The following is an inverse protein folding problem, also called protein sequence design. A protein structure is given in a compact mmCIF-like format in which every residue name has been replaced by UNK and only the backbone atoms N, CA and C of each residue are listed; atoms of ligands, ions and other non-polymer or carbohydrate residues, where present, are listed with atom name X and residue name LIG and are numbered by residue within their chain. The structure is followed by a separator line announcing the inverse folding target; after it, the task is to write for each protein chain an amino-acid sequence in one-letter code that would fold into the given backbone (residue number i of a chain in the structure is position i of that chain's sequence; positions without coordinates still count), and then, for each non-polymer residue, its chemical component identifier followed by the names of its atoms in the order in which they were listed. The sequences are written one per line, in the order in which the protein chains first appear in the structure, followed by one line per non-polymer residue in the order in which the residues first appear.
data_IF_063782060700
#
_entry.id   IF_063782060700
#
_cell.length_a   1.000
_cell.length_b   1.000
_cell.length_c   1.000
_cell.angle_alpha   90.00
_cell.angle_beta   90.00
_cell.angle_gamma   90.00
#
_symmetry.space_group_name_H-M   'P 1'
#
loop_
_entity.id
_entity.type
_entity.pdbx_description
1 polymer ?
#
# COMPACT_ATOMS: atom_id res chain seq x y z
N UNK A 1 25.10 20.59 -11.09
CA UNK A 1 24.61 19.14 -10.64
C UNK A 1 23.68 18.43 -11.65
N UNK A 2 24.12 17.41 -12.09
CA UNK A 2 22.75 16.92 -12.53
C UNK A 2 21.77 16.92 -11.85
N UNK A 3 20.60 17.00 -12.60
CA UNK A 3 18.99 16.75 -11.97
C UNK A 3 18.92 15.48 -11.11
N UNK A 4 18.58 15.22 -10.08
CA UNK A 4 18.38 13.82 -9.43
C UNK A 4 17.37 12.87 -10.72
N UNK A 5 17.50 11.51 -9.85
CA UNK A 5 16.64 10.36 -10.51
C UNK A 5 15.34 11.01 -10.06
N UNK A 6 14.87 11.55 -8.74
CA UNK A 6 13.58 12.18 -8.13
C UNK A 6 12.98 12.93 -9.09
N UNK A 7 14.03 14.03 -9.54
CA UNK A 7 13.63 15.43 -10.40
C UNK A 7 12.72 14.82 -11.77
N UNK A 8 13.43 13.56 -12.40
CA UNK A 8 13.16 12.96 -13.28
C UNK A 8 12.05 11.97 -13.28
N UNK A 9 11.60 11.17 -12.48
CA UNK A 9 11.15 10.21 -12.18
C UNK A 9 9.29 10.43 -11.05
N UNK A 10 9.51 11.80 -10.53
CA UNK A 10 8.83 12.11 -9.76
C UNK A 10 7.15 12.04 -10.42
N UNK A 11 6.87 12.99 -11.21
CA UNK A 11 5.41 12.90 -12.01
C UNK A 11 5.65 11.47 -12.93
N UNK A 12 6.33 10.80 -13.10
CA UNK A 12 5.55 9.52 -13.53
C UNK A 12 5.51 8.28 -12.78
N UNK A 13 6.18 8.62 -11.06
CA UNK A 13 5.59 7.47 -9.91
C UNK A 13 4.53 8.12 -9.73
N UNK A 14 3.75 8.85 -9.86
CA UNK A 14 2.54 9.20 -9.31
C UNK A 14 1.41 9.54 -10.50
N UNK A 15 0.39 8.90 -10.08
CA UNK A 15 -0.88 9.12 -11.29
C UNK A 15 -1.37 9.97 -10.68
N UNK A 16 -1.50 11.40 -11.22
CA UNK A 16 -1.83 12.40 -10.88
C UNK A 16 -3.41 12.71 -11.91
N UNK A 17 -3.82 11.21 -12.11
CA UNK A 17 -5.45 11.41 -12.83
C UNK A 17 -6.10 11.40 -12.28
N UNK A 18 -7.42 11.43 -12.20
CA UNK A 18 -8.87 11.71 -12.07
C UNK A 18 -8.96 9.98 -11.52
N UNK A 19 -8.44 9.19 -11.96
CA UNK A 19 -8.68 7.80 -11.42
C UNK A 19 -7.70 7.26 -9.96
N UNK A 20 -6.77 7.90 -9.96
CA UNK A 20 -6.36 7.98 -8.52
C UNK A 20 -7.07 8.41 -7.34
N UNK A 21 -7.61 7.19 -6.82
CA UNK A 21 -8.45 7.39 -5.63
C UNK A 21 -7.39 8.16 -4.24
N UNK A 22 -6.58 8.35 -4.42
CA UNK A 22 -5.75 9.36 -3.02
C UNK A 22 -5.86 10.66 -3.48
N UNK A 23 -6.49 11.26 -5.01
CA UNK A 23 -6.60 12.04 -5.18
C UNK A 23 -8.10 12.66 -5.41
N UNK A 24 -8.36 11.79 -6.30
CA UNK A 24 -10.18 12.14 -6.38
C UNK A 24 -10.55 10.78 -6.26
N UNK A 25 -11.63 10.52 -4.96
CA UNK A 25 -12.42 9.50 -4.62
C UNK A 25 -13.86 10.28 -5.21
N UNK A 26 -14.28 9.60 -6.28
CA UNK A 26 -15.74 10.39 -6.91
C UNK A 26 -17.18 10.24 -6.18
N UNK A 27 -17.10 8.88 -5.64
CA UNK A 27 -18.06 7.67 -4.38
C UNK A 27 -17.70 6.74 -3.96
N UNK A 28 -18.28 6.53 -3.02
CA UNK A 28 -17.94 5.47 -1.88
C UNK A 28 -18.36 3.72 -2.87
N UNK A 29 -17.43 3.48 -3.24
CA UNK A 29 -17.40 1.82 -3.85
C UNK A 29 -17.36 0.93 -2.92
N UNK A 30 -18.27 0.04 -3.17
CA UNK A 30 -18.15 -0.66 -1.91
C UNK A 30 -17.28 -1.62 -1.33
N UNK A 31 -16.87 -1.94 -2.77
CA UNK A 31 -15.84 -2.86 -2.50
C UNK A 31 -14.43 -2.27 -2.05
N UNK A 32 -14.08 -1.07 -2.35
CA UNK A 32 -13.04 -0.66 -1.87
C UNK A 32 -12.73 0.71 -1.19
N UNK A 33 -14.01 0.48 -0.56
CA UNK A 33 -14.12 2.12 0.66
C UNK A 33 -15.64 1.33 1.26
N UNK A 34 -15.65 2.27 2.29
CA UNK A 34 -16.82 2.64 3.35
C UNK A 34 -16.56 4.09 4.47
N UNK A 35 -17.86 4.53 4.18
CA UNK A 35 -18.20 5.51 4.78
C UNK A 35 -18.22 5.67 6.12
N UNK A 36 -16.87 5.65 6.87
CA UNK A 36 -17.31 5.28 8.68
C UNK A 36 -17.97 7.06 9.18
N UNK A 37 -17.79 7.80 8.47
CA UNK A 37 -18.07 9.78 8.59
C UNK A 37 -20.20 9.22 9.10
N UNK A 38 -20.90 8.39 8.28
CA UNK A 38 -22.24 8.24 8.40
C UNK A 38 -22.17 7.58 10.14
N UNK A 39 -21.20 6.95 10.59
CA UNK A 39 -21.75 6.08 11.70
C UNK A 39 -21.35 7.10 12.94
N UNK A 40 -20.10 8.05 12.83
CA UNK A 40 -19.63 9.12 13.81
C UNK A 40 -20.51 9.85 13.63
N UNK A 41 -21.24 10.66 13.13
CA UNK A 41 -22.07 11.92 12.55
C UNK A 41 -22.77 12.31 13.64
N UNK A 42 -22.79 13.16 14.68
CA UNK A 42 -23.73 14.09 15.41
C UNK A 42 -23.53 12.81 17.12
N UNK A 43 -21.98 12.14 16.87
CA UNK A 43 -21.89 11.26 17.91
C UNK A 43 -20.69 11.91 18.50
N UNK A 44 -20.98 13.11 19.65
CA UNK A 44 -19.16 13.34 20.43
C UNK A 44 -18.53 12.60 21.12
N UNK A 45 -19.07 11.69 21.50
CA UNK A 45 -18.13 10.70 22.05
C UNK A 45 -17.46 9.63 21.09
N UNK A 46 -18.19 9.42 20.04
CA UNK A 46 -17.06 8.31 19.32
C UNK A 46 -16.42 9.13 18.30
N UNK A 47 -17.11 10.44 17.99
CA UNK A 47 -15.80 11.62 17.26
C UNK A 47 -14.92 11.74 18.50
N UNK A 48 -14.70 11.97 19.71
CA UNK A 48 -13.85 12.46 20.49
C UNK A 48 -12.47 10.19 20.62
N UNK A 49 -13.32 9.10 20.54
CA UNK A 49 -12.92 7.82 20.34
C UNK A 49 -12.05 7.72 18.96
N UNK A 50 -12.54 8.25 18.06
CA UNK A 50 -11.83 8.62 16.51
C UNK A 50 -11.10 9.71 16.46
N UNK A 51 -10.91 10.70 17.33
CA UNK A 51 -9.48 11.62 17.53
C UNK A 51 -8.51 10.90 18.32
N UNK A 52 -8.31 10.18 19.34
CA UNK A 52 -8.05 9.87 19.99
C UNK A 52 -7.35 8.30 19.76
N UNK A 53 -8.07 7.70 18.78
CA UNK A 53 -7.37 6.55 17.80
C UNK A 53 -6.83 7.11 16.75
N UNK A 54 -6.68 7.98 16.57
CA UNK A 54 -6.13 8.48 15.44
C UNK A 54 -4.95 9.36 15.90
N UNK A 55 -4.42 9.72 17.25
CA UNK A 55 -3.76 10.08 17.82
C UNK A 55 -2.56 9.68 18.84
N UNK A 56 -3.43 8.36 18.82
CA UNK A 56 -2.45 8.00 20.11
C UNK A 56 -1.93 6.26 19.25
N UNK A 57 -0.67 6.60 19.76
CA UNK A 57 0.35 5.51 19.74
C UNK A 57 -0.11 4.15 20.38
N UNK A 58 -1.41 4.11 21.14
CA UNK A 58 -2.07 3.27 22.51
C UNK A 58 -2.89 1.71 21.07
N UNK A 59 -3.03 0.87 21.60
CA UNK A 59 -2.58 -0.62 21.39
C UNK A 59 -4.83 -0.48 21.27
N UNK A 60 -5.58 0.41 21.97
CA UNK A 60 -6.84 -0.05 21.59
C UNK A 60 -7.53 0.15 20.24
N UNK A 61 -8.50 -0.74 19.72
CA UNK A 61 -9.36 -0.65 19.03
C UNK A 61 -10.58 0.14 18.79
N UNK A 62 -10.37 0.56 18.05
CA UNK A 62 -11.73 1.72 17.18
C UNK A 62 -12.67 1.02 17.02
N UNK A 63 -14.06 0.62 17.77
CA UNK A 63 -14.82 0.55 17.99
C UNK A 63 -15.78 0.79 16.55
N UNK A 64 -16.20 0.27 15.28
CA UNK A 64 -17.08 1.49 14.55
C UNK A 64 -18.38 0.82 15.02
N UNK A 65 -18.71 -0.62 14.88
CA UNK A 65 -20.10 -1.24 15.09
C UNK A 65 -19.51 -2.13 16.41
N UNK A 66 -20.26 -2.54 17.25
CA UNK A 66 -21.06 -3.12 18.58
C UNK A 66 -22.47 -3.89 18.70
N UNK A 67 -22.87 -4.26 19.68
CA UNK A 67 -24.23 -4.35 20.06
C UNK A 67 -25.11 -3.79 21.04
N UNK A 68 -24.12 -3.02 21.86
CA UNK A 68 -24.12 -1.74 22.41
C UNK A 68 -24.61 -0.72 22.02
N UNK A 69 -24.19 -0.02 21.20
CA UNK A 69 -24.87 0.97 20.33
C UNK A 69 -25.81 0.76 19.22
N UNK A 70 -26.13 -0.01 19.10
CA UNK A 70 -26.76 -0.37 17.97
C UNK A 70 -27.96 0.67 17.50
N UNK A 71 -28.77 1.16 18.48
CA UNK A 71 -29.83 2.09 18.32
C UNK A 71 -29.37 3.51 17.84
N UNK A 72 -28.25 3.57 18.52
CA UNK A 72 -27.32 4.96 17.78
C UNK A 72 -27.10 5.04 16.48
N UNK A 73 -26.11 4.10 16.54
CA UNK A 73 -25.89 3.52 14.68
C UNK A 73 -26.85 3.78 13.65
N UNK A 74 -28.21 3.32 14.00
CA UNK A 74 -29.11 2.81 13.49
C UNK A 74 -30.25 4.61 12.85
N UNK A 75 -29.59 5.11 14.45
CA UNK A 75 -30.13 6.79 13.38
C UNK A 75 -29.52 7.41 12.74
N UNK A 76 -28.28 7.17 12.59
CA UNK A 76 -27.88 7.73 11.32
C UNK A 76 -28.00 7.18 9.95
N UNK A 77 -28.27 5.95 9.74
CA UNK A 77 -28.69 5.22 8.80
C UNK A 77 -29.50 5.69 7.70
N UNK A 78 -30.40 6.20 8.34
CA UNK A 78 -31.95 6.71 7.83
C UNK A 78 -32.74 5.29 7.44
N UNK A 79 -32.86 4.78 8.54
CA UNK A 79 -33.56 3.61 8.51
C UNK A 79 -35.47 3.93 8.26
N UNK A 80 -35.68 3.61 7.30
CA UNK A 80 -37.65 3.63 7.42
C UNK A 80 -38.36 3.50 8.43
N UNK A 81 -39.05 3.94 9.20
CA UNK A 81 -39.99 3.63 9.94
C UNK A 81 -40.55 1.97 9.64
N UNK A 82 -41.09 1.27 10.85
CA UNK A 82 -41.52 -0.03 10.46
C UNK A 82 -43.02 0.47 9.76
N UNK A 83 -43.57 -0.61 9.28
CA UNK A 83 -45.05 0.00 7.98
C UNK A 83 -46.12 -0.27 9.11
N UNK A 84 -45.82 -0.96 10.21
CA UNK A 84 -47.16 -0.90 11.35
C UNK A 84 -47.43 0.50 11.99
N UNK A 85 -46.25 1.44 11.35
CA UNK A 85 -46.53 2.87 12.12
C UNK A 85 -47.54 3.78 11.35
N UNK A 86 -47.52 3.58 9.91
CA UNK A 86 -48.05 4.23 9.06
C UNK A 86 -49.79 3.90 8.99
N UNK A 87 -50.39 2.83 10.28
CA UNK A 87 -51.99 2.62 10.00
C UNK A 87 -52.37 3.78 11.75
N UNK A 88 -53.10 4.60 11.04
CA UNK A 88 -53.64 5.00 12.09
C UNK A 88 -55.04 4.16 12.50
N UNK A 89 -54.88 3.80 13.95
CA UNK A 89 -56.52 3.32 14.21
C UNK A 89 -57.36 4.10 15.10
N UNK A 90 -58.32 4.23 13.98
CA UNK A 90 -59.53 4.97 14.32
C UNK A 90 -60.17 3.85 15.32
N UNK A 91 -60.30 4.03 17.48
CA UNK A 91 -61.02 3.40 18.08
C UNK A 91 -60.12 2.06 18.03
N UNK A 92 -58.95 1.54 18.79
CA UNK A 92 -58.40 0.06 19.48
C UNK A 92 -58.96 0.69 21.07
N UNK A 93 -59.02 -1.45 21.36
CA UNK A 93 -58.87 -1.12 22.55
C UNK A 93 -57.72 -1.55 23.06
N UNK A 94 -57.55 -1.44 24.28
CA UNK A 94 -56.39 -1.15 25.25
C UNK A 94 -55.69 -2.16 25.01
N UNK A 95 -55.98 -3.45 24.94
CA UNK A 95 -54.90 -4.60 24.45
C UNK A 95 -54.51 -4.58 23.31
N UNK A 96 -55.19 -4.04 22.35
CA UNK A 96 -54.99 -4.58 21.20
C UNK A 96 -53.70 -3.41 20.58
N UNK A 97 -54.06 -2.13 21.24
CA UNK A 97 -52.86 -1.30 21.00
C UNK A 97 -51.43 -1.75 21.69
N UNK A 98 -51.63 -2.52 22.65
CA UNK A 98 -50.32 -2.89 23.45
C UNK A 98 -49.68 -4.18 22.27
N UNK A 99 -50.70 -4.94 22.10
CA UNK A 99 -50.53 -6.33 21.16
C UNK A 99 -49.46 -5.42 19.96
N UNK A 100 -49.92 -4.36 19.18
CA UNK A 100 -49.85 -3.83 18.43
C UNK A 100 -48.32 -2.60 18.11
N UNK A 101 -48.46 -2.22 19.47
CA UNK A 101 -46.63 -1.88 19.69
C UNK A 101 -45.85 -2.38 20.31
N UNK A 102 -45.86 -4.02 21.11
CA UNK A 102 -45.60 -5.26 21.31
C UNK A 102 -44.94 -5.54 19.83
N UNK A 103 -45.59 -5.86 18.98
CA UNK A 103 -45.33 -6.31 17.13
C UNK A 103 -44.46 -5.46 16.60
N UNK A 104 -45.01 -3.82 16.85
CA UNK A 104 -44.22 -3.13 15.98
C UNK A 104 -42.89 -2.62 16.47
N UNK A 105 -42.53 -2.76 17.93
CA UNK A 105 -41.31 -2.85 18.59
C UNK A 105 -40.17 -3.77 18.59
N UNK A 106 -40.88 -5.28 17.91
CA UNK A 106 -40.09 -6.32 17.67
C UNK A 106 -39.58 -6.22 16.27
N UNK A 107 -40.70 -5.98 15.37
CA UNK A 107 -40.76 -5.47 14.26
C UNK A 107 -39.38 -4.69 13.74
N UNK A 108 -39.22 -3.19 14.53
CA UNK A 108 -38.56 -2.54 14.76
C UNK A 108 -36.60 -2.85 14.80
N UNK A 109 -36.91 -3.69 15.99
CA UNK A 109 -35.84 -4.46 16.63
C UNK A 109 -35.39 -5.39 15.25
N UNK A 110 -36.21 -6.28 14.75
CA UNK A 110 -35.95 -7.18 14.02
C UNK A 110 -34.62 -6.35 12.53
N UNK A 111 -35.49 -5.04 11.98
CA UNK A 111 -35.25 -4.32 11.07
C UNK A 111 -33.57 -3.61 11.39
N UNK A 112 -33.76 -3.25 12.59
CA UNK A 112 -32.54 -2.74 13.31
C UNK A 112 -31.15 -3.70 13.07
N UNK A 113 -31.16 -5.06 13.43
CA UNK A 113 -30.23 -6.04 13.58
C UNK A 113 -30.16 -6.39 12.17
N UNK A 114 -30.87 -6.34 11.18
CA UNK A 114 -30.97 -6.54 10.09
C UNK A 114 -29.72 -5.27 9.20
N UNK A 115 -30.24 -4.43 9.90
CA UNK A 115 -29.33 -2.92 8.86
C UNK A 115 -27.66 -3.21 9.28
N UNK A 116 -27.88 -3.44 11.01
CA UNK A 116 -26.08 -3.76 11.21
C UNK A 116 -25.42 -5.02 10.75
N UNK A 117 -25.96 -5.98 10.51
CA UNK A 117 -25.62 -7.03 9.48
C UNK A 117 -25.36 -7.13 8.41
N UNK A 118 -26.09 -5.73 7.77
CA UNK A 118 -26.02 -5.13 6.44
C UNK A 118 -24.17 -4.29 6.39
N UNK A 119 -24.22 -3.69 7.29
CA UNK A 119 -23.15 -3.03 7.12
C UNK A 119 -21.30 -3.58 7.89
N UNK A 120 -21.67 -4.82 8.29
CA UNK A 120 -21.16 -5.36 8.66
C UNK A 120 -20.38 -6.38 7.40
N UNK A 121 -21.22 -6.86 6.88
CA UNK A 121 -20.95 -8.00 5.87
C UNK A 121 -20.44 -6.67 4.60
N UNK A 122 -20.75 -5.47 4.30
CA UNK A 122 -20.12 -4.54 3.51
C UNK A 122 -18.32 -4.14 4.26
N UNK A 123 -18.25 -4.51 5.28
CA UNK A 123 -17.08 -4.31 6.10
C UNK A 123 -16.04 -5.46 6.09
N UNK A 124 -16.77 -6.39 5.91
CA UNK A 124 -16.25 -8.01 5.55
C UNK A 124 -15.56 -8.00 4.31
N UNK A 125 -16.51 -7.38 3.59
CA UNK A 125 -16.31 -7.62 1.29
C UNK A 125 -15.17 -6.59 1.64
N UNK A 126 -15.15 -5.37 2.17
CA UNK A 126 -13.78 -4.91 2.32
C UNK A 126 -12.28 -5.34 2.54
N UNK A 127 -12.85 -6.00 4.28
CA UNK A 127 -11.56 -6.43 4.78
C UNK A 127 -11.13 -7.74 3.00
N UNK A 128 -11.99 -8.94 2.72
CA UNK A 128 -11.58 -9.55 1.81
C UNK A 128 -10.99 -8.86 1.02
N UNK A 129 -11.60 -8.17 0.31
CA UNK A 129 -10.49 -7.40 -1.16
C UNK A 129 -9.33 -7.00 -0.73
N UNK A 130 -9.23 -6.28 0.48
CA UNK A 130 -7.43 -5.91 0.73
C UNK A 130 -6.52 -6.92 0.96
N UNK A 131 -7.13 -7.90 1.55
CA UNK A 131 -6.21 -9.21 1.88
C UNK A 131 -6.15 -10.10 0.31
N UNK A 132 -6.95 -10.09 -0.24
CA UNK A 132 -6.61 -10.67 -1.61
C UNK A 132 -5.82 -10.03 -2.22
N UNK A 133 -5.41 -8.12 -2.49
CA UNK A 133 -4.69 -7.50 -3.03
C UNK A 133 -3.45 -7.62 -2.40
N UNK A 134 -3.20 -7.79 -0.93
CA UNK A 134 -1.74 -7.65 -0.30
C UNK A 134 -1.56 -9.30 -0.68
N UNK A 135 -2.12 -10.56 -1.13
CA UNK A 135 -2.02 -11.78 -1.14
C UNK A 135 -1.13 -11.91 -3.16
N UNK A 136 -1.76 -10.86 -3.63
CA UNK A 136 -1.21 -10.90 -4.85
C UNK A 136 -0.06 -9.72 -4.86
N UNK A 137 -0.26 -8.68 -4.02
CA UNK A 137 1.26 -7.40 -4.38
C UNK A 137 2.03 -7.73 -3.11
N UNK A 138 1.73 -7.82 -2.24
CA UNK A 138 2.36 -8.09 -0.77
C UNK A 138 2.10 -6.70 0.00
N UNK A 139 1.01 -5.92 -0.67
CA UNK A 139 1.07 -4.85 -0.29
C UNK A 139 -0.38 -4.83 0.70
N UNK A 140 -0.56 -4.15 1.86
CA UNK A 140 -1.86 -4.23 2.79
C UNK A 140 -2.57 -2.66 2.74
N UNK A 141 -3.56 -1.88 1.70
CA UNK A 141 -3.38 -0.51 1.45
C UNK A 141 -4.75 -0.11 1.85
N UNK A 142 -5.24 -0.70 2.90
CA UNK A 142 -6.19 0.00 3.94
C UNK A 142 -5.85 1.04 4.49
N UNK A 143 -6.31 1.89 4.72
CA UNK A 143 -6.14 3.58 5.54
C UNK A 143 -7.98 4.28 5.69
N UNK A 144 -7.68 4.70 7.18
CA UNK A 144 -8.59 5.85 6.93
C UNK A 144 -8.38 7.19 6.86
N UNK A 145 -9.15 7.59 5.61
CA UNK A 145 -8.89 9.06 5.07
C UNK A 145 -9.42 10.04 5.93
N UNK A 146 -8.78 10.66 6.22
CA UNK A 146 -8.98 12.06 7.18
C UNK A 146 -8.69 12.96 7.70
N UNK A 147 -8.82 14.31 7.94
CA UNK A 147 -9.87 14.53 6.78
C UNK A 147 -10.01 14.76 5.37
N UNK A 148 -10.63 15.37 5.15
CA UNK A 148 -10.67 15.15 3.59
C UNK A 148 -10.40 16.59 3.11
N UNK A 149 -9.73 16.84 1.74
CA UNK A 149 -9.67 18.47 1.24
C UNK A 149 -10.51 18.06 -0.15
N UNK A 150 -11.01 19.38 0.03
CA UNK A 150 -11.87 19.74 -1.42
C UNK A 150 -12.16 20.77 -2.26
N UNK A 151 -11.45 20.94 -3.47
CA UNK A 151 -11.70 22.04 -3.87
C UNK A 151 -11.04 21.89 -5.92
N UNK A 152 -10.64 22.85 -6.23
CA UNK A 152 -9.72 22.78 -7.23
C UNK A 152 -8.20 23.50 -7.95
N UNK A 153 -7.52 22.78 -8.24
CA UNK A 153 -6.15 23.41 -8.16
C UNK A 153 -5.92 24.52 -9.37
N UNK A 154 -6.22 24.16 -10.24
CA UNK A 154 -6.88 24.70 -11.63
C UNK A 154 -7.98 25.72 -11.39
N UNK A 155 -7.45 26.27 -12.31
CA UNK A 155 -9.58 27.15 -12.79
C UNK A 155 -9.46 27.53 -14.17
N UNK A 156 -10.33 27.02 -15.05
CA UNK A 156 -10.78 26.90 -16.25
C UNK A 156 -10.92 25.51 -16.86
N UNK A 157 -10.77 25.38 -18.26
CA UNK A 157 -11.08 24.52 -19.12
C UNK A 157 -10.43 23.18 -18.42
N UNK A 158 -9.60 23.29 -17.85
CA UNK A 158 -8.70 22.14 -17.56
C UNK A 158 -8.36 21.89 -15.99
N UNK A 159 -9.72 21.93 -15.83
CA UNK A 159 -9.83 21.57 -14.39
C UNK A 159 -9.68 20.55 -13.70
N UNK A 160 -8.55 20.48 -12.49
CA UNK A 160 -8.21 19.56 -11.76
C UNK A 160 -9.35 19.52 -10.13
N UNK A 161 -10.16 18.48 -10.19
CA UNK A 161 -11.15 18.73 -8.93
C UNK A 161 -10.06 17.89 -8.17
N UNK A 162 -10.76 18.50 -6.34
CA UNK A 162 -9.81 17.29 -5.67
C UNK A 162 -10.71 16.75 -4.69
N UNK A 163 -10.40 15.51 -4.46
CA UNK A 163 -11.62 15.43 -3.07
C UNK A 163 -10.79 13.83 -2.55
N UNK A 164 -9.76 14.55 -2.17
CA UNK A 164 -9.19 13.65 -1.43
C UNK A 164 -8.43 14.30 0.53
N UNK A 165 -8.58 12.27 0.76
CA UNK A 165 -7.93 12.49 2.19
C UNK A 165 -7.21 13.59 2.15
N UNK A 166 -6.66 14.38 3.68
CA UNK A 166 -5.20 14.93 3.94
C UNK A 166 -4.47 13.92 4.57
N UNK A 167 -4.48 13.14 5.34
CA UNK A 167 -4.09 12.02 6.22
C UNK A 167 -4.32 10.54 5.81
N UNK A 168 -3.43 9.94 5.82
CA UNK A 168 -3.94 8.61 5.67
C UNK A 168 -3.55 7.54 6.74
N UNK A 169 -4.15 7.30 7.24
CA UNK A 169 -3.67 6.42 8.65
C UNK A 169 -3.94 5.11 8.23
N UNK A 170 -2.80 4.22 8.11
CA UNK A 170 -2.90 2.49 8.04
C UNK A 170 -3.50 1.93 9.02
N UNK A 171 -4.68 0.90 8.71
CA UNK A 171 -5.21 0.20 9.62
C UNK A 171 -6.03 -1.04 9.23
N UNK A 172 -5.96 -2.08 10.44
CA UNK A 172 -6.62 -3.22 9.59
C UNK A 172 -8.04 -3.52 10.09
N UNK A 173 -8.91 -4.22 10.24
CA UNK A 173 -10.28 -4.48 9.74
C UNK A 173 -10.31 -5.67 11.14
N UNK A 174 -10.68 -5.92 12.07
CA UNK A 174 -11.42 -7.00 12.67
C UNK A 174 -12.50 -7.30 13.14
N UNK A 175 -12.82 -8.40 12.94
CA UNK A 175 -14.52 -8.98 13.08
C UNK A 175 -14.87 -9.63 13.85
N UNK A 176 -14.69 -9.34 15.18
CA UNK A 176 -14.32 -10.59 16.18
C UNK A 176 -16.03 -11.35 16.33
N UNK A 177 -17.00 -10.90 15.70
CA UNK A 177 -18.44 -11.45 15.81
C UNK A 177 -19.25 -10.90 14.44
N UNK A 178 -20.79 -11.12 14.73
CA UNK A 178 -21.63 -10.85 13.59
C UNK A 178 -21.97 -9.64 13.64
N UNK A 179 -21.66 -8.65 14.26
CA UNK A 179 -22.12 -7.52 14.99
C UNK A 179 -21.28 -6.31 15.00
N UNK A 180 -20.03 -7.20 15.46
CA UNK A 180 -18.95 -5.92 15.80
C UNK A 180 -17.46 -6.58 14.80
N UNK A 181 -17.49 -4.74 14.62
CA UNK A 181 -16.36 -4.24 13.72
C UNK A 181 -15.53 -3.00 14.33
N UNK A 182 -14.11 -3.90 14.81
CA UNK A 182 -12.80 -3.22 15.42
C UNK A 182 -11.90 -2.80 14.24
N UNK A 183 -11.45 -1.78 14.24
CA UNK A 183 -10.23 -1.24 13.77
C UNK A 183 -8.82 -1.02 14.78
N UNK A 184 -7.99 -1.31 14.03
CA UNK A 184 -6.37 -1.19 14.68
C UNK A 184 -5.35 -0.66 13.86
N UNK A 185 -4.61 0.53 14.21
CA UNK A 185 -3.44 1.17 13.58
C UNK A 185 -2.59 -0.28 13.02
N UNK A 186 -2.41 -0.12 11.94
CA UNK A 186 -1.02 -0.89 11.46
C UNK A 186 0.43 -0.07 11.70
N UNK A 187 1.23 -1.00 13.18
CA UNK A 187 2.20 -0.68 13.15
C UNK A 187 3.39 -0.54 11.97
N UNK A 188 2.98 -1.59 10.91
CA UNK A 188 3.99 -2.25 9.61
C UNK A 188 4.41 -1.22 9.27
N UNK A 189 3.14 0.20 8.93
CA UNK A 189 3.02 1.27 7.90
C UNK A 189 3.34 2.58 8.50
N UNK A 190 3.89 3.30 8.23
CA UNK A 190 3.61 4.83 8.48
C UNK A 190 2.23 5.73 8.50
N UNK A 191 2.05 6.83 8.80
CA UNK A 191 0.75 7.57 8.92
C UNK A 191 1.41 8.49 8.50
N UNK A 192 0.56 8.91 7.01
CA UNK A 192 1.36 9.54 5.64
C UNK A 192 0.24 11.31 6.21
N UNK A 193 0.93 12.41 5.34
CA UNK A 193 0.37 13.22 4.87
C UNK A 193 0.14 12.74 3.54
N UNK A 194 -1.52 13.10 2.63
CA UNK A 194 -1.73 12.10 1.39
C UNK A 194 -0.34 13.02 0.05
N UNK A 195 0.21 11.71 -0.06
CA UNK A 195 1.43 12.18 -0.78
C UNK A 195 0.79 12.59 -2.59
N UNK A 196 -0.21 12.14 -2.11
CA UNK A 196 -0.74 12.44 -4.23
C UNK A 196 -1.24 13.66 -4.49
N UNK A 197 -1.54 14.25 -3.09
CA UNK A 197 -2.01 15.49 -3.22
C UNK A 197 -1.28 16.81 -3.09
N UNK A 198 0.13 16.10 -1.79
CA UNK A 198 0.95 17.26 -1.76
C UNK A 198 1.23 17.44 -3.10
N UNK A 199 2.13 16.31 -3.83
CA UNK A 199 2.36 16.66 -5.16
C UNK A 199 1.69 17.41 -6.06
N UNK A 200 0.32 16.26 -6.40
CA UNK A 200 -0.63 17.17 -7.01
C UNK A 200 -0.61 18.61 -7.01
N UNK A 201 -0.86 19.43 -5.83
CA UNK A 201 -0.48 20.61 -5.74
C UNK A 201 0.46 21.12 -6.06
N UNK A 202 1.67 20.88 -5.52
CA UNK A 202 3.32 21.28 -6.06
C UNK A 202 3.64 21.21 -7.32
N UNK A 203 3.18 20.30 -7.98
CA UNK A 203 2.79 20.37 -9.78
C UNK A 203 2.31 21.40 -9.65
N UNK A 204 1.15 21.90 -9.56
CA UNK A 204 0.14 23.07 -10.40
C UNK A 204 0.81 24.08 -9.64
N UNK A 205 1.45 24.46 -9.08
CA UNK A 205 2.07 25.47 -8.55
C UNK A 205 3.35 25.65 -8.44
N UNK A 206 4.04 24.81 -8.84
CA UNK A 206 5.48 24.76 -9.15
C UNK A 206 6.20 24.98 -7.56
N UNK A 207 6.03 24.48 -6.70
CA UNK A 207 6.67 24.50 -5.47
C UNK A 207 7.63 23.31 -5.34
N UNK A 208 8.03 23.39 -4.64
CA UNK A 208 9.44 22.82 -4.22
C UNK A 208 9.32 21.88 -2.99
N UNK A 209 8.40 20.41 -2.58
CA UNK A 209 8.43 20.17 -1.53
C UNK A 209 9.36 18.49 -1.43
N UNK A 210 10.76 19.14 -1.76
CA UNK A 210 11.69 18.05 -1.11
C UNK A 210 11.85 17.75 -0.20
N UNK A 211 11.88 18.78 0.80
CA UNK A 211 11.96 18.78 2.42
C UNK A 211 11.18 18.78 3.02
N UNK A 212 9.61 18.75 2.71
CA UNK A 212 8.75 17.96 3.53
C UNK A 212 8.84 16.90 3.61
N UNK A 213 8.56 16.75 4.79
CA UNK A 213 8.15 15.06 5.29
C UNK A 213 6.94 14.82 5.21
N UNK A 214 6.12 13.37 5.27
CA UNK A 214 5.33 13.16 4.60
C UNK A 214 4.88 12.11 5.34
N UNK A 215 5.62 11.40 6.25
CA UNK A 215 5.07 10.20 6.95
C UNK A 215 5.49 10.39 8.36
N UNK A 216 4.76 9.25 9.14
CA UNK A 216 5.30 9.70 10.50
C UNK A 216 5.35 8.65 11.18
N UNK A 217 5.75 7.92 12.25
CA UNK A 217 5.51 7.46 13.02
C UNK A 217 3.99 7.08 14.25
N UNK A 218 4.06 8.76 14.50
CA UNK A 218 3.08 9.17 15.24
C UNK A 218 2.93 10.43 15.21
N UNK A 219 1.40 11.11 15.45
CA UNK A 219 1.40 12.94 15.49
C UNK A 219 1.50 13.47 16.63
N UNK A 220 2.38 12.84 17.28
CA UNK A 220 2.54 13.62 18.54
C UNK A 220 3.64 15.17 18.63
N UNK A 221 3.97 15.32 17.25
CA UNK A 221 4.14 16.42 16.99
C UNK A 221 3.13 17.92 16.09
N UNK A 222 2.24 17.34 16.40
CA UNK A 222 0.76 17.84 16.26
C UNK A 222 -0.34 17.58 16.54
N UNK A 223 -0.63 19.27 17.30
CA UNK A 223 -1.53 18.73 18.43
C UNK A 223 -3.19 18.54 17.81
N UNK A 224 -3.28 19.28 16.58
CA UNK A 224 -4.35 18.74 15.75
C UNK A 224 -4.15 18.72 14.57
N UNK A 225 -5.43 18.92 13.54
CA UNK A 225 -5.36 19.50 11.76
C UNK A 225 -4.62 20.79 11.56
N UNK A 226 -5.13 21.54 13.17
CA UNK A 226 -4.46 22.88 12.16
C UNK A 226 -2.72 23.13 12.45
N UNK A 227 -2.51 22.62 12.99
CA UNK A 227 -0.91 22.18 13.24
C UNK A 227 -0.66 21.69 12.20
N UNK A 228 -0.97 20.27 11.08
CA UNK A 228 -0.62 20.01 10.30
C UNK A 228 -0.90 20.84 8.92
N UNK A 229 -2.05 21.66 8.67
CA UNK A 229 -2.04 23.05 7.96
C UNK A 229 -1.50 23.98 8.26
N UNK A 230 -0.89 24.69 9.46
CA UNK A 230 0.35 25.48 8.86
C UNK A 230 1.78 25.01 8.75
N UNK A 231 2.00 22.99 9.10
CA UNK A 231 2.87 22.99 8.78
C UNK A 231 3.58 22.86 6.77
N UNK A 232 2.51 22.44 6.50
CA UNK A 232 1.78 22.56 5.10
C UNK A 232 2.16 24.27 4.74
N UNK A 233 1.52 25.42 5.02
CA UNK A 233 1.46 26.83 4.81
C UNK A 233 2.97 26.75 4.92
N UNK A 234 3.62 26.77 5.95
CA UNK A 234 5.36 26.99 5.89
C UNK A 234 5.91 26.51 4.78
N UNK A 235 5.41 25.18 3.90
CA UNK A 235 6.02 24.75 3.06
C UNK A 235 5.14 25.47 1.39
N UNK A 236 4.30 26.29 1.70
CA UNK A 236 3.42 27.25 0.75
C UNK A 236 2.34 26.73 0.17
N UNK A 237 2.02 25.68 0.87
CA UNK A 237 0.58 24.67 0.28
C UNK A 237 -0.42 25.63 0.89
N UNK A 238 -1.25 26.25 0.63
CA UNK A 238 -2.51 26.54 1.01
C UNK A 238 -4.00 25.76 0.92
N UNK A 239 -4.66 25.48 1.90
CA UNK A 239 -5.39 25.14 2.07
C UNK A 239 -5.74 25.44 3.76
N UNK A 240 -7.38 25.98 2.20
CA UNK A 240 -8.23 26.72 3.90
C UNK A 240 -8.44 25.62 4.63
N UNK A 241 -8.99 26.36 5.94
CA UNK A 241 -9.46 25.58 7.16
C UNK A 241 -10.35 25.84 7.80
N UNK A 242 -11.40 25.41 8.93
CA UNK A 242 -12.16 26.07 9.49
C UNK A 242 -12.21 24.97 10.84
N UNK A 243 -11.89 25.14 12.12
CA UNK A 243 -11.88 24.31 13.30
C UNK A 243 -12.90 23.57 13.23
N UNK A 244 -13.15 22.24 13.39
CA UNK A 244 -14.58 21.49 13.44
C UNK A 244 -14.44 20.62 14.56
N UNK A 245 -15.23 19.85 15.41
CA UNK A 245 -14.96 19.13 16.36
C UNK A 245 -15.78 17.70 16.12
N UNK A 246 -16.28 17.85 14.77
CA UNK A 246 -17.34 16.92 14.09
C UNK A 246 -17.08 16.20 12.97
N UNK A 247 -17.00 15.12 13.22
CA UNK A 247 -17.15 14.14 11.83
C UNK A 247 -18.64 14.21 10.99
N UNK A 248 -18.35 14.08 9.40
CA UNK A 248 -19.37 13.90 9.12
C UNK A 248 -19.22 12.96 7.72
N UNK A 249 -20.29 12.46 7.40
CA UNK A 249 -20.82 12.06 6.39
C UNK A 249 -20.44 11.98 4.81
N UNK A 250 -19.23 11.28 4.36
CA UNK A 250 -18.88 11.84 3.08
C UNK A 250 -19.81 12.47 2.52
N UNK A 251 -20.59 11.81 2.18
CA UNK A 251 -21.94 11.90 1.26
C UNK A 251 -22.36 13.02 0.83
N UNK A 252 -22.41 13.64 2.47
CA UNK A 252 -22.76 15.49 2.20
C UNK A 252 -22.30 16.31 1.88
N UNK A 253 -21.03 16.23 1.34
CA UNK A 253 -20.25 17.05 0.67
C UNK A 253 -20.67 16.98 -0.86
N UNK A 254 -21.13 17.97 -1.29
CA UNK A 254 -21.41 18.25 -2.67
C UNK A 254 -19.91 18.54 -3.46
N UNK A 255 -20.06 17.94 -4.97
CA UNK A 255 -18.43 18.43 -5.35
C UNK A 255 -18.33 19.57 -5.59
N UNK A 256 -17.03 19.58 -5.80
CA UNK A 256 -16.22 21.10 -5.46
C UNK A 256 -16.70 21.63 -6.98
N UNK A 257 -17.21 23.33 -6.62
CA UNK A 257 -17.63 24.00 -7.70
C UNK A 257 -16.75 25.12 -8.13
N UNK A 258 -15.48 25.38 -8.31
CA UNK A 258 -14.66 25.75 -8.29
C UNK A 258 -14.15 26.56 -7.07
N UNK A 259 -13.88 26.33 -5.76
CA UNK A 259 -13.60 26.75 -4.70
C UNK A 259 -12.02 25.98 -4.57
N UNK A 260 -11.21 27.25 -3.83
CA UNK A 260 -9.42 26.93 -3.39
C UNK A 260 -9.72 25.49 -2.36
N UNK A 261 -8.72 24.99 -1.82
CA UNK A 261 -8.61 23.65 -1.17
C UNK A 261 -9.10 24.25 -0.01
N UNK A 262 -10.06 23.18 0.14
CA UNK A 262 -10.63 23.46 1.41
C UNK A 262 -10.39 22.27 2.45
N UNK A 263 -10.40 21.87 3.57
CA UNK A 263 -10.82 20.56 4.89
C UNK A 263 -12.37 20.84 5.06
N UNK A 264 -12.43 19.41 4.30
CA UNK A 264 -13.56 18.75 5.09
C UNK A 264 -13.63 17.81 6.04
N UNK A 265 -14.40 17.66 6.98
CA UNK A 265 -14.13 16.66 8.16
C UNK A 265 -15.15 15.29 7.80
N UNK A 266 -14.55 14.70 6.80
CA UNK A 266 -15.10 14.22 6.30
C UNK A 266 -13.97 12.43 6.85
N UNK A 267 -14.39 11.32 6.84
CA UNK A 267 -14.02 10.08 7.51
C UNK A 267 -14.36 9.28 6.78
N UNK A 268 -13.42 8.28 5.84
CA UNK A 268 -13.66 7.19 5.13
C UNK A 268 -12.38 6.37 5.45
N UNK A 269 -12.72 5.12 5.38
CA UNK A 269 -12.12 3.64 5.50
C UNK A 269 -12.21 3.22 4.12
N UNK A 270 -10.59 3.05 3.48
CA UNK A 270 -10.54 2.72 2.09
C UNK A 270 -9.05 2.60 1.74
N UNK A 271 -9.27 1.73 0.42
CA UNK A 271 -8.10 1.51 -0.36
C UNK A 271 -7.56 2.54 -0.99
N UNK A 272 -6.35 2.90 -0.37
CA UNK A 272 -5.63 4.42 -0.88
C UNK A 272 -4.18 3.80 -0.86
N UNK A 273 -4.36 3.33 -2.61
CA UNK A 273 -3.13 3.21 -3.63
C UNK A 273 -2.12 4.11 -3.26
N UNK A 274 -1.17 4.23 -2.34
CA UNK A 274 -0.03 5.62 -2.21
C UNK A 274 0.82 5.31 -3.21
N UNK A 275 1.56 4.32 -4.42
CA UNK A 275 2.04 3.96 -4.97
C UNK A 275 3.64 4.33 -4.79
N UNK A 276 4.14 4.99 -3.46
CA UNK A 276 5.02 5.48 -3.52
C UNK A 276 6.13 5.02 -2.20
N UNK A 277 6.15 3.53 -2.60
CA UNK A 277 6.81 2.66 -1.45
C UNK A 277 8.52 3.25 -2.12
N UNK A 278 8.51 2.92 -3.10
CA UNK A 278 9.54 3.42 -4.08
C UNK A 278 10.40 4.44 -4.56
N UNK A 279 9.33 5.28 -3.93
CA UNK A 279 9.84 7.20 -3.75
C UNK A 279 11.09 7.43 -2.47
N UNK A 280 10.60 6.99 -1.28
CA UNK A 280 11.62 6.85 -0.54
C UNK A 280 12.77 5.73 -0.74
N UNK A 281 12.64 5.53 -1.18
CA UNK A 281 13.69 3.87 -1.89
C UNK A 281 14.47 4.87 -2.84
N UNK A 282 14.34 5.56 -3.60
CA UNK A 282 15.02 6.68 -4.15
C UNK A 282 15.40 7.28 -3.93
N UNK A 283 14.51 8.17 -3.23
CA UNK A 283 15.02 9.27 -2.09
C UNK A 283 16.01 8.65 -1.12
N UNK A 284 16.68 7.84 -0.49
CA UNK A 284 17.40 7.68 0.21
C UNK A 284 18.63 6.95 -0.72
N UNK A 285 18.52 6.20 -1.71
CA UNK A 285 19.55 5.95 -2.28
C UNK A 285 20.12 6.99 -2.98
N UNK A 286 19.58 8.01 -3.05
CA UNK A 286 20.10 9.51 -3.86
C UNK A 286 20.94 9.85 -2.33
N UNK A 287 20.02 10.31 -1.66
CA UNK A 287 20.37 10.63 -0.43
C UNK A 287 21.38 10.22 0.62
N UNK A 288 22.02 8.54 0.55
CA UNK A 288 22.88 7.92 0.61
C UNK A 288 24.27 7.47 -0.37
N UNK A 289 23.97 8.39 -1.60
CA UNK A 289 24.79 8.29 -2.29
C UNK A 289 25.67 6.39 -2.96
N UNK A 290 23.90 5.79 -2.71
CA UNK A 290 23.81 4.05 -2.67
C UNK A 290 23.75 3.70 -4.69
N UNK A 291 23.77 4.55 -5.10
CA UNK A 291 23.60 4.54 -6.67
C UNK A 291 25.13 4.32 -7.25
N UNK A 292 25.39 2.90 -7.64
CA UNK A 292 26.43 2.13 -8.12
C UNK A 292 26.38 2.75 -10.14
N UNK A 293 27.48 2.44 -10.91
CA UNK A 293 27.14 2.80 -12.43
C UNK A 293 26.20 2.49 -12.86
N UNK A 294 24.95 1.04 -12.50
CA UNK A 294 24.53 0.42 -13.35
C UNK A 294 22.75 1.47 -12.75
N UNK A 295 22.81 1.48 -11.58
CA UNK A 295 21.81 2.32 -10.98
C UNK A 295 21.79 3.56 -11.40
N UNK A 296 22.78 4.17 -12.18
CA UNK A 296 22.81 5.22 -12.29
C UNK A 296 22.86 5.18 -13.99
N UNK A 297 23.01 4.33 -14.64
CA UNK A 297 22.91 4.59 -15.43
C UNK A 297 21.28 3.86 -16.31
N UNK A 298 20.61 2.74 -15.68
CA UNK A 298 19.42 3.02 -15.47
C UNK A 298 18.38 4.49 -15.23
N UNK A 299 18.16 4.85 -14.51
CA UNK A 299 18.01 6.26 -13.94
C UNK A 299 18.29 7.37 -14.83
N UNK A 300 19.48 7.86 -15.54
CA UNK A 300 19.79 8.59 -16.38
C UNK A 300 19.52 8.61 -17.94
N UNK A 301 18.95 9.87 -18.22
CA UNK A 301 18.32 10.10 -19.66
C UNK A 301 19.48 11.15 -20.54
N UNK A 302 20.32 11.49 -19.88
CA UNK A 302 21.38 11.70 -21.20
C UNK A 302 22.44 10.54 -21.25
N UNK A 303 21.99 10.85 -22.77
CA UNK A 303 23.43 9.86 -23.70
C UNK A 303 24.47 9.80 -22.75
N UNK A 304 25.09 8.87 -22.20
CA UNK A 304 26.53 8.28 -21.46
C UNK A 304 26.90 8.28 -22.82
N UNK A 305 28.29 8.82 -23.00
CA UNK A 305 29.48 7.46 -23.64
C UNK A 305 29.83 6.63 -22.94
N UNK A 306 28.63 5.47 -23.52
CA UNK A 306 29.32 3.84 -22.73
C UNK A 306 30.81 3.97 -23.06
N UNK A 307 31.63 3.77 -22.24
CA UNK A 307 33.15 3.39 -21.73
C UNK A 307 32.87 1.88 -22.94
N UNK A 308 33.10 1.63 -24.50
CA UNK A 308 33.35 1.10 -24.87
C UNK A 308 33.87 -0.23 -23.67
N UNK A 309 33.49 -1.23 -23.24
CA UNK A 309 34.32 -2.39 -22.45
C UNK A 309 35.74 -2.50 -23.28
N UNK A 310 37.03 -2.18 -22.31
CA UNK A 310 38.17 -2.44 -23.19
C UNK A 310 37.63 -3.63 -23.15
N UNK A 311 38.20 -4.32 -25.01
CA UNK A 311 38.33 -5.54 -25.24
C UNK A 311 38.89 -6.29 -24.71
N UNK A 312 38.40 -7.19 -23.67
CA UNK A 312 39.43 -7.79 -23.12
C UNK A 312 39.69 -8.97 -24.67
N UNK A 313 40.72 -9.20 -24.37
CA UNK A 313 41.24 -10.12 -25.75
C UNK A 313 40.16 -11.38 -25.82
N UNK A 314 40.05 -12.00 -26.82
CA UNK A 314 39.18 -12.64 -27.16
C UNK A 314 39.44 -13.87 -26.46
N UNK A 315 38.87 -13.99 -24.80
CA UNK A 315 39.30 -15.50 -24.43
C UNK A 315 38.98 -16.68 -25.46
N UNK A 316 39.62 -17.72 -26.06
CA UNK A 316 39.32 -19.15 -26.34
C UNK A 316 38.54 -19.78 -25.58
N UNK A 317 37.43 -20.18 -26.11
CA UNK A 317 36.26 -20.28 -24.64
C UNK A 317 35.65 -19.99 -24.23
N UNK A 318 34.83 -18.93 -24.29
CA UNK A 318 33.76 -18.56 -23.51
C UNK A 318 32.26 -19.62 -23.15
N UNK A 319 32.97 -20.33 -22.27
CA UNK A 319 32.58 -21.55 -21.67
C UNK A 319 31.23 -20.77 -20.44
N UNK A 320 30.05 -21.16 -21.54
CA UNK A 320 28.97 -20.66 -20.86
C UNK A 320 28.21 -21.23 -20.02
N UNK A 321 28.13 -21.88 -18.79
CA UNK A 321 27.64 -22.90 -17.70
C UNK A 321 25.98 -22.93 -17.52
N UNK A 322 25.51 -23.66 -18.51
CA UNK A 322 24.01 -23.36 -18.43
C UNK A 322 23.19 -24.80 -18.05
N UNK A 323 22.24 -24.24 -17.42
CA UNK A 323 21.40 -25.55 -16.99
C UNK A 323 20.49 -26.45 -17.77
N UNK A 324 20.37 -25.74 -19.00
CA UNK A 324 19.39 -25.76 -20.06
C UNK A 324 19.55 -25.30 -21.27
N UNK A 325 20.18 -25.91 -22.78
CA UNK A 325 19.77 -25.92 -23.84
C UNK A 325 19.48 -24.26 -24.31
N UNK A 326 19.92 -23.43 -24.62
CA UNK A 326 19.24 -21.97 -25.34
C UNK A 326 19.30 -21.95 -26.34
N UNK A 327 18.26 -21.46 -27.15
CA UNK A 327 18.72 -21.25 -28.47
C UNK A 327 19.20 -20.03 -28.64
N UNK A 328 19.18 -19.30 -29.83
CA UNK A 328 19.93 -18.19 -30.32
C UNK A 328 20.32 -17.21 -29.68
N UNK A 329 18.90 -17.07 -29.27
CA UNK A 329 18.60 -15.37 -28.96
C UNK A 329 18.97 -15.41 -27.34
N UNK A 330 18.46 -16.60 -26.31
CA UNK A 330 18.80 -17.02 -25.21
C UNK A 330 20.66 -16.75 -24.92
N UNK A 331 21.25 -17.73 -25.84
CA UNK A 331 22.53 -17.42 -25.56
C UNK A 331 23.16 -16.30 -25.73
N UNK A 332 22.71 -15.15 -26.57
CA UNK A 332 23.16 -13.91 -27.01
C UNK A 332 22.63 -13.06 -25.66
N UNK A 333 22.00 -13.71 -25.10
CA UNK A 333 21.68 -13.20 -23.57
C UNK A 333 22.71 -13.14 -22.93
N UNK A 334 22.65 -15.05 -22.50
CA UNK A 334 23.75 -14.40 -21.86
C UNK A 334 25.31 -13.90 -21.76
N UNK A 335 25.95 -13.96 -23.07
CA UNK A 335 26.61 -13.38 -23.60
C UNK A 335 27.02 -12.24 -23.33
N UNK A 336 26.48 -11.41 -23.75
CA UNK A 336 25.39 -9.56 -23.50
C UNK A 336 25.67 -9.19 -22.53
N UNK A 337 25.29 -10.37 -21.27
CA UNK A 337 24.54 -9.43 -19.54
C UNK A 337 26.71 -9.73 -19.21
N UNK A 338 27.54 -10.47 -20.10
CA UNK A 338 28.72 -10.60 -19.23
C UNK A 338 29.84 -9.19 -20.16
N UNK A 339 29.39 -8.84 -21.08
CA UNK A 339 29.68 -7.53 -22.03
C UNK A 339 29.49 -6.55 -21.11
N UNK A 340 27.92 -6.57 -21.25
CA UNK A 340 27.33 -4.80 -20.75
C UNK A 340 27.19 -4.45 -19.55
N UNK A 341 26.95 -6.05 -18.75
CA UNK A 341 26.54 -5.64 -16.78
C UNK A 341 25.03 -5.16 -17.22
N UNK A 342 24.74 -4.21 -17.49
CA UNK A 342 23.08 -4.01 -17.46
C UNK A 342 22.18 -4.20 -19.27
N UNK A 343 21.11 -5.18 -18.94
CA UNK A 343 20.33 -5.51 -19.74
C UNK A 343 18.55 -5.19 -19.23
N UNK A 344 18.16 -5.16 -20.02
CA UNK A 344 16.85 -4.96 -20.25
C UNK A 344 16.56 -6.61 -21.43
N UNK A 345 15.68 -7.50 -20.77
CA UNK A 345 14.89 -8.93 -21.28
C UNK A 345 13.53 -8.51 -21.30
N UNK A 346 12.71 -8.37 -22.57
CA UNK A 346 11.47 -8.76 -23.16
C UNK A 346 10.93 -9.52 -24.58
N UNK A 347 9.62 -10.26 -23.80
CA UNK A 347 9.69 -11.17 -24.59
C UNK A 347 7.93 -11.14 -24.36
N UNK A 348 6.78 -12.06 -25.19
CA UNK A 348 5.56 -12.53 -24.91
C UNK A 348 5.50 -13.65 -24.02
N UNK A 349 4.60 -14.23 -23.61
CA UNK A 349 4.65 -15.23 -22.27
C UNK A 349 5.10 -16.33 -23.52
N UNK A 350 5.18 -17.70 -22.44
CA UNK A 350 5.73 -18.64 -23.03
C UNK A 350 7.22 -18.55 -23.93
N UNK A 351 7.90 -17.45 -23.89
CA UNK A 351 8.90 -17.33 -24.66
C UNK A 351 10.46 -17.74 -24.13
N UNK A 352 10.23 -18.57 -22.95
CA UNK A 352 11.02 -18.74 -22.15
C UNK A 352 11.97 -18.27 -21.46
N UNK A 353 11.52 -16.93 -21.10
CA UNK A 353 11.98 -15.48 -20.24
C UNK A 353 13.35 -16.31 -18.47
N UNK A 354 12.22 -16.66 -17.59
CA UNK A 354 12.38 -17.71 -16.67
C UNK A 354 13.80 -19.19 -17.15
N UNK A 355 13.39 -19.47 -18.34
CA UNK A 355 14.92 -20.09 -18.64
C UNK A 355 16.25 -19.72 -18.21
N UNK A 356 16.05 -18.48 -19.41
CA UNK A 356 16.79 -17.18 -19.57
C UNK A 356 17.81 -16.59 -18.36
N UNK A 357 16.74 -16.58 -17.13
CA UNK A 357 17.14 -16.06 -15.99
C UNK A 357 17.70 -16.98 -15.01
N UNK A 358 17.79 -18.58 -15.44
CA UNK A 358 17.79 -19.79 -14.50
C UNK A 358 19.53 -19.56 -15.39
N UNK A 359 19.73 -19.71 -16.45
CA UNK A 359 21.26 -19.83 -17.25
C UNK A 359 21.73 -19.01 -17.09
N UNK A 360 21.32 -18.03 -16.48
CA UNK A 360 22.24 -16.33 -16.92
C UNK A 360 22.83 -16.47 -15.20
N UNK A 361 22.00 -16.88 -13.68
CA UNK A 361 21.93 -17.57 -12.54
C UNK A 361 23.21 -18.57 -12.47
N UNK A 362 23.46 -19.50 -13.29
CA UNK A 362 23.69 -20.76 -13.36
C UNK A 362 25.36 -20.16 -13.67
N UNK A 363 25.18 -19.56 -15.02
CA UNK A 363 26.69 -18.76 -15.39
C UNK A 363 27.23 -18.32 -14.59
N UNK A 364 26.84 -17.61 -13.88
CA UNK A 364 27.40 -16.13 -12.88
C UNK A 364 27.53 -17.20 -11.68
N UNK A 365 27.24 -18.07 -10.66
CA UNK A 365 27.45 -18.67 -9.70
C UNK A 365 28.78 -19.55 -10.08
N UNK A 366 29.07 -20.30 -11.30
CA UNK A 366 30.27 -21.15 -12.10
C UNK A 366 31.10 -20.15 -12.35
N UNK A 367 31.13 -18.63 -11.77
CA UNK A 367 32.03 -17.55 -12.09
C UNK A 367 32.78 -16.96 -10.85
N UNK A 368 32.03 -17.99 -9.93
CA UNK A 368 32.05 -17.20 -8.47
C UNK A 368 31.62 -15.86 -8.37
N UNK A 369 30.49 -15.61 -9.06
CA UNK A 369 29.35 -14.05 -8.59
C UNK A 369 28.09 -14.59 -7.71
N UNK A 370 28.48 -13.43 -6.98
CA UNK A 370 27.47 -13.28 -6.03
C UNK A 370 26.04 -13.36 -6.64
N UNK A 371 24.95 -13.85 -6.83
CA UNK A 371 23.74 -13.37 -7.33
C UNK A 371 22.55 -13.14 -6.67
N UNK A 372 21.76 -11.86 -6.60
CA UNK A 372 21.03 -11.35 -6.16
C UNK A 372 19.63 -11.42 -7.19
N UNK A 373 18.32 -12.45 -6.78
CA UNK A 373 17.41 -12.41 -7.80
C UNK A 373 16.17 -11.94 -7.27
N UNK A 374 15.04 -11.00 -7.74
CA UNK A 374 14.46 -10.37 -6.57
C UNK A 374 12.85 -10.14 -7.83
N UNK A 375 11.93 -10.48 -7.04
CA UNK A 375 10.81 -10.30 -8.23
C UNK A 375 9.44 -10.00 -7.04
N UNK A 376 8.38 -9.11 -7.93
CA UNK A 376 7.52 -8.43 -7.08
C UNK A 376 6.61 -9.84 -6.62
N UNK A 377 6.52 -10.78 -7.50
CA UNK A 377 5.34 -12.33 -7.32
C UNK A 377 6.06 -13.38 -6.78
N UNK A 378 5.84 -13.93 -5.70
CA UNK A 378 6.24 -14.71 -5.30
C UNK A 378 6.47 -16.09 -6.32
N UNK A 379 5.46 -16.02 -7.18
CA UNK A 379 5.22 -17.75 -7.86
C UNK A 379 6.50 -17.42 -8.95
N UNK A 380 6.92 -16.27 -9.47
CA UNK A 380 7.97 -16.14 -10.32
C UNK A 380 9.42 -16.57 -10.01
N UNK A 381 9.61 -16.25 -8.63
CA UNK A 381 10.57 -16.45 -7.34
C UNK A 381 10.60 -18.30 -7.71
N UNK A 382 9.77 -18.58 -7.37
CA UNK A 382 9.46 -20.21 -7.18
C UNK A 382 9.61 -20.88 -8.73
N UNK A 383 8.95 -20.61 -9.89
CA UNK A 383 9.62 -20.81 -10.72
C UNK A 383 11.07 -20.72 -10.91
N UNK A 384 11.63 -20.04 -10.47
CA UNK A 384 13.03 -19.68 -10.40
C UNK A 384 13.84 -20.97 -9.76
N UNK A 385 13.48 -20.70 -8.53
CA UNK A 385 14.29 -21.81 -8.06
C UNK A 385 13.87 -22.99 -8.19
N UNK A 386 12.93 -23.94 -8.47
CA UNK A 386 12.10 -25.10 -9.09
C UNK A 386 13.35 -25.52 -9.90
N UNK A 387 13.87 -24.35 -11.17
CA UNK A 387 14.57 -24.72 -12.03
C UNK A 387 15.70 -24.95 -11.67
N UNK A 388 16.52 -23.87 -10.41
CA UNK A 388 17.39 -24.56 -10.86
C UNK A 388 18.19 -25.83 -9.99
N UNK A 389 17.35 -26.66 -9.73
CA UNK A 389 17.32 -27.77 -9.50
C UNK A 389 18.71 -28.07 -8.54
N UNK A 390 19.47 -29.20 -8.74
CA UNK A 390 20.30 -29.05 -8.14
C UNK A 390 21.36 -27.89 -7.31
N UNK A 391 21.24 -26.31 -7.84
CA UNK A 391 22.20 -25.59 -7.31
C UNK A 391 20.86 -24.93 -6.50
N UNK A 392 19.92 -25.61 -6.14
CA UNK A 392 19.09 -24.85 -4.86
C UNK A 392 20.17 -25.00 -3.75
N UNK A 393 21.15 -25.88 -3.67
CA UNK A 393 21.85 -26.06 -2.34
C UNK A 393 23.18 -24.85 -1.94
N UNK A 394 22.99 -24.29 -3.00
CA UNK A 394 23.64 -23.00 -2.97
C UNK A 394 23.31 -22.03 -3.62
N UNK A 395 21.76 -22.14 -2.88
CA UNK A 395 20.92 -20.70 -3.32
C UNK A 395 20.11 -20.25 -1.99
N UNK A 396 20.37 -19.29 -1.24
CA UNK A 396 18.90 -18.91 -0.22
C UNK A 396 17.79 -18.26 -0.86
N UNK A 397 16.49 -18.86 -0.43
CA UNK A 397 15.16 -18.73 -0.67
C UNK A 397 14.64 -17.77 0.10
N UNK A 398 14.22 -16.71 0.09
CA UNK A 398 13.84 -16.27 0.72
C UNK A 398 11.78 -15.13 0.48
N UNK A 399 11.12 -15.54 1.27
CA UNK A 399 9.58 -15.29 1.16
C UNK A 399 9.12 -13.81 1.44
N UNK A 400 9.68 -14.09 2.86
CA UNK A 400 9.57 -13.17 3.68
C UNK A 400 9.96 -12.99 5.00
N UNK A 401 10.75 -12.16 4.85
CA UNK A 401 11.82 -11.58 5.98
C UNK A 401 10.85 -11.50 7.65
N UNK A 402 9.93 -10.97 7.98
CA UNK A 402 8.88 -11.22 9.00
C UNK A 402 8.77 -12.15 8.98
N UNK A 403 8.12 -12.58 8.48
CA UNK A 403 7.04 -14.65 9.10
C UNK A 403 8.39 -15.76 9.06
N UNK A 404 9.57 -15.61 8.28
CA UNK A 404 10.64 -16.85 8.23
C UNK A 404 11.84 -16.64 8.57
N UNK A 405 12.26 -15.33 9.52
CA UNK A 405 12.74 -15.13 10.34
C UNK A 405 13.66 -16.31 11.15
N UNK A 406 13.38 -17.22 11.87
CA UNK A 406 13.70 -18.47 12.53
C UNK A 406 14.21 -19.57 11.50
N UNK A 407 13.15 -19.69 10.35
CA UNK A 407 13.25 -20.76 9.29
C UNK A 407 14.56 -19.94 8.43
N UNK A 408 14.95 -19.04 8.18
CA UNK A 408 16.27 -18.32 7.65
C UNK A 408 17.61 -18.70 8.27
N UNK A 409 17.37 -18.13 9.41
CA UNK A 409 18.73 -18.23 10.04
C UNK A 409 18.63 -19.76 10.25
N UNK A 410 17.67 -20.56 10.46
CA UNK A 410 17.95 -22.23 10.89
C UNK A 410 18.79 -22.77 9.18
N UNK A 411 18.30 -22.23 7.83
CA UNK A 411 19.09 -22.54 6.50
C UNK A 411 20.08 -21.87 6.38
N UNK A 412 20.46 -20.75 7.27
CA UNK A 412 21.93 -20.52 7.14
C UNK A 412 22.65 -21.18 8.14
N UNK A 413 22.64 -22.02 9.06
CA UNK A 413 23.51 -22.55 9.96
C UNK A 413 23.78 -23.48 9.50
N UNK A 414 22.31 -24.83 8.55
CA UNK A 414 22.84 -25.83 7.79
C UNK A 414 23.72 -25.78 7.08
N UNK A 415 23.55 -24.19 6.15
CA UNK A 415 24.05 -24.27 4.79
C UNK A 415 25.48 -23.95 5.15
N UNK A 416 26.00 -22.95 6.31
CA UNK A 416 27.41 -23.04 6.95
C UNK A 416 27.57 -24.16 7.23
N UNK A 417 26.98 -24.94 8.07
CA UNK A 417 27.99 -25.88 8.66
C UNK A 417 28.21 -27.16 7.52
N UNK A 418 27.25 -27.39 6.51
CA UNK A 418 27.62 -28.40 5.27
C UNK A 418 28.85 -27.65 4.18
N UNK A 419 28.82 -26.23 4.23
CA UNK A 419 29.92 -25.97 3.57
C UNK A 419 31.56 -25.97 4.67
N UNK A 420 31.39 -25.92 5.92
CA UNK A 420 32.72 -26.32 6.51
C UNK A 420 32.96 -27.68 6.81
N UNK A 421 31.62 -28.58 6.90
CA UNK A 421 31.91 -29.75 6.59
C UNK A 421 32.88 -30.73 5.53
N UNK A 422 32.10 -29.71 4.38
CA UNK A 422 33.28 -29.81 3.03
C UNK A 422 34.60 -29.30 2.96
N UNK A 423 34.39 -28.60 3.34
CA UNK A 423 36.22 -27.51 3.86
C UNK A 423 37.09 -28.64 4.51
N UNK A 424 36.52 -29.25 5.59
CA UNK A 424 37.34 -30.33 6.11
C UNK A 424 37.76 -31.59 5.68
N UNK A 425 36.60 -31.97 4.69
CA UNK A 425 37.17 -32.89 3.87
C UNK A 425 37.97 -32.95 2.56
N UNK A 426 38.17 -31.51 2.22
CA UNK A 426 39.14 -30.98 1.20
C UNK A 426 40.33 -31.21 1.58
N UNK A 427 40.65 -31.21 2.83
CA UNK A 427 42.11 -30.98 3.98
C UNK A 427 42.72 -32.20 3.52
N UNK A 428 41.83 -33.55 3.52
CA UNK A 428 42.54 -34.69 3.37
C UNK A 428 42.72 -35.28 2.24
N UNK A 429 43.72 -34.92 1.18
CA UNK A 429 44.87 -35.62 0.46
C UNK A 429 45.93 -35.82 0.25
N UNK A 430 46.77 -36.16 1.46
CA UNK A 430 48.23 -36.76 0.99
C UNK A 430 49.11 -37.04 2.71
N UNK A 431 49.60 -37.99 2.56
CA UNK A 431 50.42 -38.52 3.61
C UNK A 431 50.11 -39.83 4.29
N UNK A 432 49.71 -41.21 3.71
CA UNK A 432 50.18 -42.10 4.24
C UNK A 432 50.60 -43.09 3.13
N UNK A 433 51.69 -42.84 2.54
CA UNK A 433 52.63 -43.70 1.86
C UNK A 433 54.01 -43.46 2.21
N UNK A 434 54.91 -43.98 3.66
CA UNK A 434 56.00 -44.85 3.47
C UNK A 434 55.97 -45.52 4.91
#
# INVERSE_FOLDING_TARGET
MGKGIYTYYKERLIEIGGNNKCLYLKNIARKSSYDIGRIFEARDAKVSELAEFLRSSKKFPLTVINNSEKKEILQNLDIPAPAASQKAPDILSVEEAEKLQKKAEKEKRMLQTRAIEQEVAKLKELKREIEEIERETGRYELYIGYPFVFGTLTQGPNKTAIKAPLMLFPVKIEIPDENTVELFLNEAEKIHINPALIFAYAQSKRINVDELELEFSDLSQFKGIGDVIKYLDDAHIKIDWAHSKNVYAYTRFKEPTERELSVRYAAVLGRFPLSNSIYNDYSQLEKNKLTNDAVSELLRTGKVKVKKPKKTKKDKLNNHYVIKTLDYAQSNVVKKVDEKGNMVIYGPPGTGKSQTIVNVISDAMCKNKKVLVVSQKKAALDVVYNRLGALNSRAMYINDECKEKRVFYERCLNAHQANMLDAILDITPFELEY
#
